data_IF_035500694686
#
_entry.id   IF_035500694686
#
_cell.length_a   1.000
_cell.length_b   1.000
_cell.length_c   1.000
_cell.angle_alpha   90.00
_cell.angle_beta   90.00
_cell.angle_gamma   90.00
#
_symmetry.space_group_name_H-M   'P 1'
#
loop_
_entity.id
_entity.type
_entity.pdbx_description
1 polymer ?
#
# COMPACT_ATOMS: atom_id res chain seq x y z
N UNK A 1 1.99 -18.77 21.17
CA UNK A 1 1.06 -18.31 21.51
C UNK A 1 1.18 -16.95 21.26
N UNK A 2 0.69 -16.87 19.42
CA UNK A 2 0.21 -16.03 18.41
C UNK A 2 -1.34 -15.58 18.28
N UNK A 3 -1.95 -14.56 19.14
CA UNK A 3 -3.26 -14.11 19.46
C UNK A 3 -4.02 -14.15 17.92
N UNK A 4 -4.94 -15.51 18.11
CA UNK A 4 -6.27 -14.99 16.85
C UNK A 4 -6.65 -13.75 16.88
N UNK A 5 -5.95 -12.94 15.77
CA UNK A 5 -6.98 -11.81 15.42
C UNK A 5 -7.79 -11.78 14.49
N UNK A 6 -8.90 -11.83 15.49
CA UNK A 6 -10.48 -12.15 14.97
C UNK A 6 -10.95 -11.89 13.92
N UNK A 7 -12.15 -11.82 13.31
CA UNK A 7 -12.36 -11.67 11.62
C UNK A 7 -12.27 -9.91 11.34
N UNK A 8 -11.33 -9.60 10.83
CA UNK A 8 -11.34 -8.02 10.50
C UNK A 8 -12.53 -7.34 9.46
N UNK A 9 -13.55 -7.24 10.41
CA UNK A 9 -15.13 -6.83 9.86
C UNK A 9 -14.79 -5.81 8.32
N UNK A 10 -14.95 -7.39 7.13
CA UNK A 10 -14.73 -6.03 5.81
C UNK A 10 -15.77 -5.69 5.55
N UNK A 11 -16.10 -4.62 5.33
CA UNK A 11 -17.08 -3.47 5.17
C UNK A 11 -16.79 -2.62 3.78
N UNK A 12 -17.62 -2.47 2.61
CA UNK A 12 -17.57 -1.77 1.83
C UNK A 12 -18.10 -0.63 2.47
N UNK A 13 -17.57 0.42 1.53
CA UNK A 13 -18.01 1.58 1.73
C UNK A 13 -18.20 2.56 0.30
N UNK A 14 -19.36 3.13 0.37
CA UNK A 14 -19.72 4.34 -0.33
C UNK A 14 -19.09 5.22 -0.60
N UNK A 15 -18.95 6.12 -1.96
CA UNK A 15 -18.01 6.91 -2.31
C UNK A 15 -18.49 8.46 -2.19
N UNK A 16 -19.83 9.02 -1.49
CA UNK A 16 -20.08 9.83 -0.97
C UNK A 16 -19.54 10.24 0.22
N UNK A 17 -19.54 9.25 0.47
CA UNK A 17 -18.88 8.98 2.23
C UNK A 17 -17.54 8.97 2.35
N UNK A 18 -16.60 8.55 1.36
CA UNK A 18 -15.23 8.19 0.97
C UNK A 18 -14.87 10.04 1.18
N UNK A 19 -15.66 10.71 0.15
CA UNK A 19 -15.56 11.58 -0.88
C UNK A 19 -15.26 12.49 0.97
N UNK A 20 -16.57 13.03 1.92
CA UNK A 20 -16.99 13.34 2.85
C UNK A 20 -15.52 13.11 4.26
N UNK A 21 -14.63 12.08 3.93
CA UNK A 21 -13.76 11.62 5.13
C UNK A 21 -12.81 12.37 5.07
N UNK A 22 -12.55 12.26 3.17
CA UNK A 22 -10.91 12.94 2.82
C UNK A 22 -11.51 14.78 3.26
N UNK A 23 -12.51 15.10 2.84
CA UNK A 23 -12.15 16.47 2.94
C UNK A 23 -13.08 16.94 4.93
N UNK A 24 -12.88 16.59 5.73
CA UNK A 24 -12.89 16.65 7.25
C UNK A 24 -11.43 16.72 7.57
N UNK A 25 -10.77 16.20 6.87
CA UNK A 25 -9.19 16.40 6.91
C UNK A 25 -8.58 14.82 7.18
N UNK A 26 -7.25 14.48 6.64
CA UNK A 26 -6.39 13.44 6.76
C UNK A 26 -6.17 12.59 7.95
N UNK A 27 -5.74 13.73 8.93
CA UNK A 27 -5.03 13.39 10.06
C UNK A 27 -5.61 11.86 10.70
N UNK A 28 -6.71 11.01 10.82
CA UNK A 28 -6.95 10.07 11.08
C UNK A 28 -7.51 9.01 9.83
N UNK A 29 -7.60 9.47 8.46
CA UNK A 29 -7.84 8.29 7.39
C UNK A 29 -6.29 8.26 6.52
N UNK A 30 -6.03 6.59 6.74
CA UNK A 30 -5.20 6.33 5.76
C UNK A 30 -5.93 5.18 4.44
N UNK A 31 -5.34 5.99 3.38
CA UNK A 31 -6.28 5.75 2.21
C UNK A 31 -5.11 4.68 1.59
N UNK A 32 -5.07 3.59 1.26
CA UNK A 32 -4.40 2.17 0.61
C UNK A 32 -4.71 2.16 -0.96
N UNK A 33 -4.11 2.35 -1.95
CA UNK A 33 -4.40 2.17 -3.21
C UNK A 33 -3.26 0.93 -3.53
N UNK A 34 -4.42 0.11 -4.06
CA UNK A 34 -3.86 -1.70 -4.39
C UNK A 34 -3.49 -1.64 -6.21
N UNK A 35 -3.32 -0.39 -6.80
CA UNK A 35 -3.64 -0.78 -7.95
C UNK A 35 -2.00 -0.91 -8.29
N UNK A 36 -1.60 -0.76 -10.17
CA UNK A 36 -0.14 -0.55 -10.38
C UNK A 36 0.10 0.10 -10.43
N UNK A 37 1.52 0.84 -10.06
CA UNK A 37 2.18 2.02 -10.15
C UNK A 37 1.42 2.90 -10.96
N UNK A 38 1.74 2.36 -12.18
CA UNK A 38 1.50 2.97 -13.65
C UNK A 38 0.04 3.87 -13.82
N UNK A 39 -1.29 3.05 -12.90
CA UNK A 39 -2.88 3.43 -12.65
C UNK A 39 -2.34 4.58 -11.75
N UNK A 40 -1.48 4.22 -10.65
CA UNK A 40 -1.71 5.53 -9.66
C UNK A 40 -0.94 6.80 -9.47
N UNK A 41 -0.19 6.56 -10.84
CA UNK A 41 0.58 7.74 -11.35
C UNK A 41 -0.28 8.63 -12.24
N UNK A 42 -1.02 7.71 -13.03
CA UNK A 42 -1.50 8.14 -14.14
C UNK A 42 -3.29 9.08 -13.13
N UNK A 43 -3.66 8.57 -12.21
CA UNK A 43 -4.80 9.17 -11.12
C UNK A 43 -4.47 8.65 -10.07
N UNK A 44 -4.81 9.12 -8.67
CA UNK A 44 -5.12 8.31 -7.26
C UNK A 44 -6.46 9.23 -6.76
N UNK A 45 -6.49 9.19 -5.52
CA UNK A 45 -6.80 9.80 -4.67
C UNK A 45 -6.17 10.87 -3.35
N UNK A 46 -6.52 11.46 -3.55
CA UNK A 46 -5.82 12.72 -2.88
C UNK A 46 -5.13 12.18 -1.26
N UNK A 47 -4.00 12.33 -0.86
CA UNK A 47 -3.55 11.51 0.33
C UNK A 47 -3.27 9.91 0.27
N UNK A 48 -4.30 9.03 -0.41
CA UNK A 48 -3.57 8.09 -0.51
C UNK A 48 -1.84 7.58 -0.92
N UNK A 49 -1.63 6.03 -0.19
CA UNK A 49 -0.57 5.08 -0.52
C UNK A 49 -0.28 4.28 -1.59
N UNK A 50 -0.04 4.31 -2.47
CA UNK A 50 0.09 2.65 -3.23
C UNK A 50 1.01 1.93 -2.58
N UNK A 51 -0.02 0.75 -2.03
CA UNK A 51 0.89 -0.59 -1.78
C UNK A 51 0.48 -1.59 -3.23
N UNK A 52 1.37 -1.67 -4.36
CA UNK A 52 1.19 -2.87 -5.40
C UNK A 52 1.16 -3.75 -4.72
N UNK A 53 0.16 -4.37 -5.92
CA UNK A 53 -0.51 -5.87 -5.58
C UNK A 53 0.44 -6.48 -6.81
N UNK A 54 1.59 -6.85 -6.48
CA UNK A 54 2.19 -7.57 -7.44
C UNK A 54 1.97 -9.22 -6.50
N UNK A 55 2.14 -10.08 -7.28
CA UNK A 55 2.40 -11.65 -6.69
C UNK A 55 3.32 -12.13 -5.98
N UNK A 56 4.49 -11.22 -6.08
CA UNK A 56 5.49 -11.66 -5.02
C UNK A 56 5.09 -11.12 -3.83
N UNK A 57 4.56 -9.81 -3.88
CA UNK A 57 4.35 -8.77 -2.29
C UNK A 57 3.34 -9.67 -1.48
N UNK A 58 2.00 -9.70 -2.45
CA UNK A 58 0.65 -10.95 -2.23
C UNK A 58 1.50 -11.87 -1.22
N UNK A 59 2.54 -13.16 -2.41
CA UNK A 59 2.96 -14.03 -1.63
C UNK A 59 4.08 -14.32 -0.15
N UNK A 60 4.66 -12.67 0.33
CA UNK A 60 5.04 -12.72 0.77
C UNK A 60 4.22 -12.29 1.83
N UNK A 61 3.10 -11.42 2.24
CA UNK A 61 2.20 -10.85 2.49
C UNK A 61 1.54 -12.03 3.63
N UNK A 62 1.34 -13.65 2.87
CA UNK A 62 0.91 -14.40 2.98
C UNK A 62 1.91 -15.35 3.94
N UNK A 63 2.83 -15.00 3.94
CA UNK A 63 4.06 -15.80 4.46
C UNK A 63 4.56 -15.34 5.55
N UNK A 64 4.02 -13.91 5.70
CA UNK A 64 4.66 -13.29 6.98
C UNK A 64 5.88 -12.70 6.70
N UNK A 65 6.86 -12.92 5.92
CA UNK A 65 7.70 -12.37 5.40
C UNK A 65 7.58 -10.92 4.95
N UNK A 66 6.74 -10.26 4.99
CA UNK A 66 6.48 -8.90 5.03
C UNK A 66 5.42 -8.66 5.67
N UNK A 67 5.58 -7.33 6.37
CA UNK A 67 3.58 -7.09 6.69
C UNK A 67 3.78 -5.39 6.29
N UNK A 68 1.98 -5.11 6.06
CA UNK A 68 2.24 -3.91 5.29
C UNK A 68 2.47 -2.80 6.13
N UNK A 69 3.16 -2.52 7.51
CA UNK A 69 3.76 -1.88 8.17
C UNK A 69 5.11 -0.89 7.43
N UNK A 70 5.94 -2.18 6.82
CA UNK A 70 6.99 -2.06 6.09
C UNK A 70 6.86 -1.64 4.72
N UNK A 71 5.65 -1.72 3.86
CA UNK A 71 5.13 -1.55 2.86
C UNK A 71 4.85 0.09 2.57
N UNK A 72 4.72 0.47 4.01
CA UNK A 72 4.27 1.81 3.93
C UNK A 72 5.53 3.09 4.15
N UNK A 73 6.48 2.45 3.90
CA UNK A 73 7.34 3.67 4.70
C UNK A 73 8.13 3.87 3.23
N UNK A 74 7.94 5.44 3.37
CA UNK A 74 8.58 5.81 2.20
C UNK A 74 10.07 6.25 2.55
N UNK A 75 11.06 5.25 1.44
CA UNK A 75 12.29 5.77 1.40
C UNK A 75 13.40 5.47 2.39
N UNK A 76 12.87 4.62 3.26
CA UNK A 76 14.18 4.76 4.55
C UNK A 76 15.04 3.64 4.80
N UNK A 77 15.32 3.68 3.82
CA UNK A 77 17.47 2.93 3.75
C UNK A 77 17.14 1.36 4.18
N UNK A 78 16.30 0.89 3.49
CA UNK A 78 16.92 -0.88 3.54
C UNK A 78 17.84 -1.14 3.28
N UNK A 79 18.89 -0.93 3.83
CA UNK A 79 20.03 -2.20 2.88
C UNK A 79 19.76 -3.34 2.14
N UNK A 80 19.81 -3.59 1.03
CA UNK A 80 19.57 -4.81 0.53
C UNK A 80 20.29 -5.91 0.75
N UNK A 81 18.86 -7.15 1.22
CA UNK A 81 19.12 -8.04 1.33
C UNK A 81 19.81 -8.67 -0.12
N UNK A 82 20.66 -8.89 -0.03
CA UNK A 82 21.88 -9.57 -1.13
C UNK A 82 20.57 -10.85 -2.40
N UNK A 83 20.57 -10.60 -3.44
CA UNK A 83 19.90 -12.26 -4.41
C UNK A 83 18.97 -11.81 -4.48
N UNK A 84 18.44 -10.99 -5.43
CA UNK A 84 17.49 -10.98 -6.47
C UNK A 84 16.95 -10.02 -6.81
N UNK A 85 17.19 -8.89 -7.68
CA UNK A 85 16.95 -7.94 -8.50
C UNK A 85 15.20 -7.88 -8.09
N UNK A 86 14.41 -7.84 -7.60
CA UNK A 86 13.30 -6.83 -7.73
C UNK A 86 13.67 -5.85 -8.15
N UNK A 87 13.24 -5.67 -9.79
CA UNK A 87 13.64 -4.29 -10.33
C UNK A 87 12.94 -3.44 -9.62
N UNK A 88 13.83 -2.37 -8.92
CA UNK A 88 13.02 -1.35 -8.67
C UNK A 88 12.52 -0.62 -9.68
N UNK A 89 11.65 -0.72 -10.05
CA UNK A 89 11.21 0.25 -11.79
C UNK A 89 11.52 1.87 -11.54
N UNK A 90 12.70 2.27 -11.09
CA UNK A 90 13.85 3.29 -11.14
C UNK A 90 13.75 4.05 -12.82
N UNK A 91 12.67 3.28 -13.41
CA UNK A 91 12.42 4.57 -14.70
C UNK A 91 10.98 5.45 -14.14
N UNK A 92 11.48 6.38 -13.32
CA UNK A 92 11.05 7.68 -12.98
C UNK A 92 10.30 8.19 -14.37
N UNK A 93 9.01 7.75 -14.26
CA UNK A 93 8.43 8.97 -15.28
C UNK A 93 8.65 10.30 -15.13
N UNK A 94 10.09 10.82 -15.60
CA UNK A 94 9.89 12.57 -16.00
C UNK A 94 8.89 12.64 -16.42
N UNK A 95 7.86 13.21 -15.82
CA UNK A 95 6.93 14.33 -16.40
C UNK A 95 8.18 15.43 -16.60
#
# INVERSE_FOLDING_TARGET
>A
MAGEKGPTKRSAMDIKRLASLIQRGTGRLLVIDSRTFSEYNASHVQGAVNVCCSKLVKRRLQQDKVSVTELLQPNGKVKPLAGRELGTCRRAVRC
#
